data_IF_127437632695
#
_entry.id   IF_127437632695
#
_cell.length_a   1.000
_cell.length_b   1.000
_cell.length_c   1.000
_cell.angle_alpha   90.00
_cell.angle_beta   90.00
_cell.angle_gamma   90.00
#
_symmetry.space_group_name_H-M   'P 1'
#
loop_
_entity.id
_entity.type
_entity.pdbx_description
1 polymer ?
#
# COMPACT_ATOMS: atom_id res chain seq x y z
N UNK A 1 1.06 -14.23 -18.34
CA UNK A 1 1.70 -13.98 -17.39
C UNK A 1 1.04 -14.92 -16.10
N UNK A 2 1.36 -15.72 -15.50
CA UNK A 2 1.27 -16.37 -13.97
C UNK A 2 1.88 -15.45 -13.35
N UNK A 3 1.08 -15.77 -11.69
CA UNK A 3 1.34 -14.77 -10.40
C UNK A 3 2.41 -15.39 -9.45
N UNK A 4 3.17 -16.52 -10.30
CA UNK A 4 4.32 -16.40 -9.69
C UNK A 4 5.58 -15.82 -10.34
N UNK A 5 5.29 -15.44 -11.53
CA UNK A 5 6.27 -14.71 -12.64
C UNK A 5 6.21 -13.11 -11.96
N UNK A 6 5.47 -13.00 -11.40
CA UNK A 6 5.16 -11.45 -11.33
C UNK A 6 5.83 -10.91 -10.15
N UNK A 7 6.57 -10.28 -10.30
CA UNK A 7 7.67 -9.45 -9.15
C UNK A 7 6.97 -8.74 -8.65
N UNK A 8 6.64 -8.27 -7.33
CA UNK A 8 6.09 -7.27 -6.50
C UNK A 8 7.09 -6.67 -5.38
N UNK A 9 6.97 -5.43 -5.72
CA UNK A 9 7.87 -4.94 -4.67
C UNK A 9 6.36 -4.41 -3.97
N UNK A 10 6.38 -4.13 -2.90
CA UNK A 10 5.68 -3.61 -1.47
C UNK A 10 6.05 -2.88 -0.53
N UNK A 11 5.34 -1.44 -0.25
CA UNK A 11 5.62 -0.86 0.13
C UNK A 11 4.59 -0.13 1.39
N UNK A 12 4.97 -0.49 2.38
CA UNK A 12 3.73 -0.02 3.72
C UNK A 12 4.29 0.26 4.93
N UNK A 13 3.91 0.60 5.88
CA UNK A 13 4.17 1.05 7.30
C UNK A 13 3.32 0.56 8.19
N UNK A 14 2.07 1.37 8.59
CA UNK A 14 1.28 0.44 9.90
C UNK A 14 0.53 -1.00 9.70
N UNK A 15 0.03 -1.00 10.18
CA UNK A 15 -1.18 -2.10 10.71
C UNK A 15 -2.08 -2.35 9.44
N UNK A 16 -2.98 -0.93 8.94
CA UNK A 16 -3.58 -1.28 7.66
C UNK A 16 -2.81 -1.81 6.88
N UNK A 17 -1.26 -1.78 6.25
CA UNK A 17 -0.82 -2.53 5.04
C UNK A 17 -0.27 -3.61 5.74
N UNK A 18 -0.84 -3.99 6.80
CA UNK A 18 -0.23 -5.63 6.75
C UNK A 18 -1.51 -6.70 5.84
N UNK A 19 -2.11 -6.18 6.13
CA UNK A 19 -3.52 -7.09 5.50
C UNK A 19 -3.28 -7.53 4.37
N UNK A 20 -3.43 -6.45 3.23
CA UNK A 20 -3.07 -6.65 1.92
C UNK A 20 -1.57 -7.56 1.92
N UNK A 21 -0.32 -6.86 2.63
CA UNK A 21 0.78 -7.60 2.27
C UNK A 21 0.57 -9.15 2.83
N UNK A 22 -0.48 -10.13 3.87
CA UNK A 22 -0.76 -10.82 3.82
C UNK A 22 -1.37 -11.46 2.87
N UNK A 23 -2.54 -10.81 2.32
CA UNK A 23 -3.38 -11.97 1.33
C UNK A 23 -3.07 -11.58 0.33
N UNK A 24 -1.18 -11.13 -0.65
CA UNK A 24 -0.55 -11.62 -1.56
C UNK A 24 0.11 -12.64 -1.35
N UNK A 25 1.05 -12.80 0.64
CA UNK A 25 1.62 -13.76 0.16
C UNK A 25 0.85 -14.94 0.45
N UNK A 26 0.14 -15.01 0.85
CA UNK A 26 -0.79 -16.19 1.35
C UNK A 26 -1.31 -16.50 0.53
N UNK A 27 -1.75 -15.77 -1.17
CA UNK A 27 -2.13 -16.67 -2.12
C UNK A 27 -1.48 -16.61 -3.25
N UNK A 28 -0.32 -16.42 -2.50
CA UNK A 28 1.28 -17.53 -3.17
C UNK A 28 1.55 -16.49 -4.29
N UNK A 29 1.75 -15.07 -4.30
CA UNK A 29 2.28 -14.23 -5.13
C UNK A 29 3.15 -13.62 -4.48
N UNK A 30 4.08 -13.48 -5.95
CA UNK A 30 5.53 -13.57 -5.70
C UNK A 30 6.41 -11.49 -5.00
N UNK A 31 6.61 -12.02 -3.77
CA UNK A 31 6.60 -10.40 -2.56
C UNK A 31 8.39 -10.60 -3.23
N UNK A 32 9.29 -9.60 -3.72
CA UNK A 32 10.17 -9.74 -4.48
C UNK A 32 10.94 -8.73 -3.09
N UNK A 33 10.60 -7.87 -2.62
CA UNK A 33 10.92 -7.00 -1.57
C UNK A 33 9.43 -6.08 -0.95
N UNK A 34 10.04 -5.81 0.12
CA UNK A 34 9.22 -5.16 1.01
C UNK A 34 10.03 -3.59 1.56
N UNK A 35 9.25 -2.46 1.39
CA UNK A 35 10.14 -0.92 1.89
C UNK A 35 8.91 -0.81 2.87
N UNK A 36 9.80 -0.64 3.98
CA UNK A 36 9.26 0.25 5.05
C UNK A 36 9.78 1.55 5.56
N UNK A 37 8.96 2.08 6.68
CA UNK A 37 10.26 3.22 7.46
C UNK A 37 10.98 2.66 8.09
N UNK A 38 11.97 3.47 8.27
CA UNK A 38 13.16 3.13 9.20
C UNK A 38 12.73 2.70 10.71
N UNK A 39 13.37 2.08 11.46
CA UNK A 39 12.60 1.78 12.94
C UNK A 39 12.92 3.12 13.84
N UNK A 40 12.00 3.35 14.22
CA UNK A 40 11.77 4.27 15.50
C UNK A 40 12.35 4.04 16.86
N UNK A 41 13.29 4.83 17.55
CA UNK A 41 13.23 4.57 19.18
C UNK A 41 11.80 4.43 19.89
N UNK A 42 11.61 3.74 20.47
CA UNK A 42 10.38 3.72 21.41
C UNK A 42 10.18 4.36 22.68
N UNK A 43 10.05 5.38 23.01
CA UNK A 43 9.53 6.01 24.46
C UNK A 43 10.65 5.55 25.34
N UNK A 44 10.15 5.99 26.86
CA UNK A 44 11.56 5.99 28.03
C UNK A 44 11.79 4.18 27.89
N UNK A 45 13.09 4.21 27.77
CA UNK A 45 13.88 2.39 27.67
C UNK A 45 14.70 1.94 26.61
N UNK A 46 14.75 2.79 25.37
CA UNK A 46 15.46 3.07 23.92
C UNK A 46 15.26 1.52 23.08
N UNK A 47 13.75 0.75 23.31
CA UNK A 47 13.72 0.02 22.92
C UNK A 47 13.18 0.51 21.17
N UNK A 48 13.97 -0.04 20.41
CA UNK A 48 13.46 0.05 19.14
C UNK A 48 12.36 -0.73 18.61
N UNK A 49 11.46 0.15 18.24
CA UNK A 49 10.02 -0.16 17.78
C UNK A 49 9.73 -0.32 15.98
N UNK A 50 9.97 -1.95 15.46
CA UNK A 50 9.74 -2.49 14.35
C UNK A 50 8.04 -1.88 13.55
N UNK A 51 7.91 -1.16 12.64
CA UNK A 51 7.05 -1.40 12.08
C UNK A 51 6.00 -2.86 12.29
N UNK A 52 4.69 -2.47 11.94
CA UNK A 52 3.74 -3.70 11.60
C UNK A 52 4.04 -4.41 10.64
N UNK A 53 4.46 -3.61 9.18
CA UNK A 53 4.95 -4.49 8.02
C UNK A 53 6.41 -4.96 7.90
N UNK A 54 7.18 -4.10 9.12
CA UNK A 54 8.80 -4.56 9.14
C UNK A 54 8.57 -6.27 10.01
N UNK A 55 7.90 -6.29 10.87
CA UNK A 55 7.28 -7.26 11.66
C UNK A 55 7.13 -8.15 10.67
N UNK A 56 5.84 -8.38 9.85
CA UNK A 56 5.39 -9.25 8.95
C UNK A 56 6.49 -9.93 7.88
N UNK A 57 7.45 -8.89 7.62
CA UNK A 57 8.05 -9.30 6.42
C UNK A 57 9.44 -10.01 6.99
N UNK A 58 9.73 -9.61 8.57
CA UNK A 58 10.91 -10.59 8.87
C UNK A 58 10.34 -11.92 9.62
N UNK A 59 8.98 -12.37 10.10
CA UNK A 59 8.55 -14.04 9.81
C UNK A 59 8.32 -14.27 8.95
N UNK A 60 7.94 -13.62 7.57
CA UNK A 60 8.26 -14.46 6.58
C UNK A 60 8.59 -14.63 6.08
N UNK A 61 10.17 -14.23 6.44
CA UNK A 61 12.08 -14.30 5.42
C UNK A 61 11.59 -13.44 3.98
N UNK A 62 10.77 -12.19 3.81
CA UNK A 62 10.67 -11.13 2.67
C UNK A 62 11.69 -10.34 2.81
N UNK A 63 12.62 -9.99 1.61
CA UNK A 63 13.53 -9.36 1.56
C UNK A 63 13.14 -7.83 2.29
N UNK A 64 14.13 -6.88 3.08
CA UNK A 64 13.41 -5.94 3.75
C UNK A 64 14.10 -4.94 3.30
N UNK A 65 14.01 -3.47 2.62
CA UNK A 65 14.49 -2.53 2.96
C UNK A 65 13.89 -1.16 3.63
N UNK A 66 14.81 -0.33 4.49
CA UNK A 66 13.94 0.36 5.46
C UNK A 66 14.56 2.08 4.91
N UNK A 67 14.76 2.74 3.75
CA UNK A 67 15.24 3.95 3.17
C UNK A 67 15.00 5.05 4.33
N UNK A 68 15.92 6.37 4.98
CA UNK A 68 15.38 7.08 5.18
C UNK A 68 15.34 7.93 4.07
N UNK A 69 15.90 8.10 2.93
CA UNK A 69 15.31 9.06 2.25
C UNK A 69 15.50 8.19 0.76
N UNK A 70 13.81 8.34 0.22
CA UNK A 70 13.79 7.66 -0.96
C UNK A 70 14.47 7.97 -2.46
N UNK A 71 14.65 9.28 -2.11
CA UNK A 71 15.52 9.69 -3.09
C UNK A 71 17.30 9.21 -3.96
N UNK A 72 17.57 8.69 -2.03
CA UNK A 72 18.92 8.13 -1.97
C UNK A 72 19.62 7.26 -3.54
N UNK A 73 20.45 7.12 -4.06
CA UNK A 73 20.99 6.89 -4.87
C UNK A 73 21.33 5.34 -4.28
N UNK A 74 21.57 4.88 -2.69
CA UNK A 74 22.18 3.65 -2.27
C UNK A 74 20.76 2.80 -2.43
N UNK A 75 19.50 3.64 -2.35
CA UNK A 75 18.29 2.77 -2.05
C UNK A 75 17.77 2.85 -3.03
N UNK A 76 17.75 3.69 -4.44
CA UNK A 76 17.08 3.42 -5.71
C UNK A 76 17.91 2.07 -6.92
N UNK A 77 19.23 2.26 -6.51
CA UNK A 77 19.68 0.90 -6.87
C UNK A 77 19.31 -0.21 -6.06
N UNK A 78 19.55 -0.67 -4.67
CA UNK A 78 18.95 -1.14 -4.37
C UNK A 78 17.33 -1.57 -4.67
N UNK A 79 16.82 -0.90 -4.82
CA UNK A 79 14.73 -1.09 -5.30
C UNK A 79 14.98 -1.55 -7.12
N UNK A 80 16.40 -0.81 -7.52
CA UNK A 80 16.18 -1.46 -9.06
C UNK A 80 17.14 -2.87 -9.34
N UNK A 81 17.40 -3.41 -7.97
CA UNK A 81 18.19 -4.89 -8.31
C UNK A 81 17.03 -5.61 -7.72
N UNK A 82 15.96 -5.23 -7.18
CA UNK A 82 14.64 -5.99 -7.03
C UNK A 82 14.24 -6.62 -8.18
N UNK A 83 14.63 -5.64 -9.15
CA UNK A 83 13.94 -6.55 -10.73
C UNK A 83 12.25 -6.76 -10.45
N UNK A 84 11.43 -5.04 -9.77
CA UNK A 84 9.92 -5.26 -9.87
C UNK A 84 9.38 -5.33 -11.19
N UNK A 85 8.00 -5.87 -11.58
CA UNK A 85 7.60 -5.82 -12.70
C UNK A 85 6.23 -4.60 -11.99
N UNK A 86 5.85 -5.17 -10.87
CA UNK A 86 5.01 -4.11 -9.94
C UNK A 86 5.28 -3.50 -8.89
N UNK A 87 5.08 -2.47 -8.66
CA UNK A 87 5.15 -1.78 -7.26
C UNK A 87 3.29 -1.45 -6.52
N UNK A 88 3.35 -1.56 -5.05
CA UNK A 88 2.29 -1.68 -4.87
C UNK A 88 2.44 -0.65 -3.23
N UNK A 89 1.83 0.43 -2.91
CA UNK A 89 2.13 1.05 -2.12
C UNK A 89 0.68 1.16 -0.98
N UNK A 90 1.00 1.00 0.42
CA UNK A 90 -0.60 1.08 1.18
C UNK A 90 -0.10 1.86 2.24
N UNK A 91 -0.11 3.13 3.02
CA UNK A 91 0.10 3.68 4.22
C UNK A 91 1.46 3.86 4.03
N UNK A 92 2.00 4.77 3.18
CA UNK A 92 3.59 5.12 3.08
C UNK A 92 3.74 6.64 2.56
N UNK A 93 4.93 6.99 2.62
CA UNK A 93 5.55 8.33 2.52
C UNK A 93 5.06 8.26 0.70
N UNK A 94 5.12 9.56 0.43
CA UNK A 94 4.84 10.18 -0.73
C UNK A 94 5.94 9.66 -1.75
N UNK A 95 5.94 9.00 -2.54
CA UNK A 95 7.39 8.39 -4.20
C UNK A 95 7.73 9.26 -5.14
N UNK A 96 8.86 9.95 -4.45
CA UNK A 96 9.54 10.15 -5.93
C UNK A 96 9.52 9.41 -7.28
N UNK A 97 9.20 10.41 -8.12
CA UNK A 97 8.97 10.00 -9.59
C UNK A 97 10.45 8.74 -9.88
N UNK A 98 11.17 8.86 -9.73
CA UNK A 98 12.01 7.68 -9.91
C UNK A 98 12.20 6.49 -9.13
N UNK A 99 10.92 6.44 -8.01
CA UNK A 99 10.58 5.40 -7.28
C UNK A 99 9.13 4.96 -8.30
N UNK A 100 8.42 5.40 -8.30
CA UNK A 100 7.37 4.90 -8.77
C UNK A 100 7.12 4.65 -10.18
N UNK A 101 8.01 5.32 -10.82
CA UNK A 101 7.90 5.02 -12.59
C UNK A 101 8.78 4.06 -12.80
N UNK A 102 9.50 3.54 -11.89
CA UNK A 102 10.06 2.52 -12.04
C UNK A 102 9.81 1.30 -12.94
N UNK A 103 8.66 0.22 -12.09
CA UNK A 103 8.91 -0.78 -12.48
C UNK A 103 7.41 -0.65 -13.87
N UNK A 104 7.59 -1.67 -14.81
CA UNK A 104 7.32 -1.64 -16.56
C UNK A 104 5.70 -1.56 -16.05
N UNK A 105 4.75 -2.19 -15.17
CA UNK A 105 3.92 -2.37 -14.76
C UNK A 105 3.30 -1.61 -13.99
N UNK A 106 3.76 -0.12 -13.72
CA UNK A 106 3.78 0.92 -12.81
C UNK A 106 3.45 0.64 -11.57
N UNK A 107 2.92 1.47 -10.62
CA UNK A 107 2.99 1.39 -9.05
C UNK A 107 1.68 2.14 -9.29
N UNK A 108 0.75 1.32 -8.09
CA UNK A 108 -0.82 1.83 -7.87
C UNK A 108 -0.43 1.63 -6.15
N UNK A 109 -1.66 2.49 -5.62
CA UNK A 109 -1.75 3.10 -4.09
C UNK A 109 -3.25 2.38 -4.16
N UNK A 110 -3.51 1.92 -3.42
CA UNK A 110 -4.48 1.45 -1.74
C UNK A 110 -4.82 2.78 -1.29
N UNK A 111 -5.80 3.57 -1.00
CA UNK A 111 -6.41 5.15 -0.51
C UNK A 111 -7.82 4.35 -0.13
N UNK A 112 -7.85 4.70 1.52
CA UNK A 112 -9.19 4.25 1.89
C UNK A 112 -10.10 5.70 2.07
N UNK A 113 -10.13 6.16 0.97
CA UNK A 113 -11.23 6.85 0.56
C UNK A 113 -11.78 6.63 -1.06
N UNK A 114 -13.26 7.38 -1.06
CA UNK A 114 -13.99 6.91 -2.29
C UNK A 114 -13.47 8.51 -2.80
N UNK A 115 -11.70 7.86 -3.57
CA UNK A 115 -11.18 9.47 -4.36
C UNK A 115 -12.23 10.00 -5.42
N UNK A 116 -12.42 11.18 -6.04
CA UNK A 116 -11.24 12.23 -5.45
C UNK A 116 -11.74 12.28 -4.14
N UNK A 117 -12.05 12.37 -3.08
CA UNK A 117 -12.48 12.22 -1.79
C UNK A 117 -11.30 12.04 -0.88
N UNK A 118 -11.59 13.07 0.17
CA UNK A 118 -10.08 12.89 1.07
C UNK A 118 -9.02 12.78 0.95
N UNK A 119 -8.20 12.72 -0.65
CA UNK A 119 -6.92 13.15 -1.12
C UNK A 119 -5.89 12.99 0.63
N UNK A 120 -5.29 12.54 0.52
CA UNK A 120 -3.91 12.98 1.32
C UNK A 120 -3.62 12.08 2.47
N UNK A 121 -4.05 12.72 3.37
CA UNK A 121 -3.88 12.11 4.88
C UNK A 121 -4.83 11.74 5.65
N UNK A 122 -4.82 10.61 6.36
CA UNK A 122 -5.99 10.46 7.50
C UNK A 122 -7.52 10.19 6.82
N UNK A 123 -7.33 9.91 5.51
CA UNK A 123 -8.66 9.60 5.12
C UNK A 123 -10.37 9.13 5.53
N UNK A 124 -9.73 8.19 6.55
CA UNK A 124 -10.87 7.53 7.50
C UNK A 124 -11.61 8.29 8.55
N UNK A 125 -10.28 9.55 9.52
CA UNK A 125 -10.44 9.89 10.52
C UNK A 125 -11.40 11.23 9.25
N UNK A 126 -10.98 11.59 8.52
CA UNK A 126 -11.95 12.82 8.42
C UNK A 126 -13.05 12.33 7.80
N UNK A 127 -13.43 11.64 7.45
CA UNK A 127 -14.89 10.47 6.77
C UNK A 127 -16.04 10.71 8.05
N UNK A 128 -15.24 9.86 9.16
CA UNK A 128 -16.20 9.67 10.40
C UNK A 128 -16.50 11.29 11.14
N UNK A 129 -15.32 12.04 11.32
CA UNK A 129 -15.70 13.35 11.75
C UNK A 129 -16.27 14.09 10.62
N UNK A 130 -16.64 14.25 9.76
CA UNK A 130 -17.50 14.43 8.68
C UNK A 130 -19.03 14.06 9.03
N UNK A 131 -19.17 13.28 9.60
CA UNK A 131 -20.35 12.36 9.64
C UNK A 131 -21.05 11.52 8.53
N UNK A 132 -19.92 11.70 7.49
CA UNK A 132 -20.32 11.02 6.09
C UNK A 132 -20.71 9.02 6.54
N UNK A 133 -22.30 9.17 5.89
CA UNK A 133 -22.79 7.93 5.78
C UNK A 133 -22.32 7.12 5.02
N UNK A 134 -21.19 7.43 4.17
CA UNK A 134 -20.72 6.36 3.31
C UNK A 134 -19.13 6.69 3.27
N UNK A 135 -18.18 5.72 3.18
CA UNK A 135 -16.40 5.50 2.58
C UNK A 135 -16.02 4.61 1.21
N UNK A 136 -14.82 4.44 1.74
CA UNK A 136 -14.43 2.84 0.83
C UNK A 136 -12.79 2.99 1.05
N UNK A 137 -12.04 2.36 -0.20
CA UNK A 137 -11.43 1.82 -0.48
C UNK A 137 -11.18 2.69 -2.11
N UNK A 138 -10.33 2.73 -2.78
CA UNK A 138 -9.25 3.14 -4.22
C UNK A 138 -8.13 2.42 -4.36
N UNK A 139 -8.04 1.65 -5.59
CA UNK A 139 -6.69 1.44 -5.98
C UNK A 139 -6.82 2.21 -7.24
N UNK A 140 -5.61 2.55 -7.22
CA UNK A 140 -4.89 4.00 -8.43
C UNK A 140 -3.63 3.70 -8.93
N UNK A 141 -3.47 4.43 -10.20
CA UNK A 141 -1.70 4.44 -10.53
C UNK A 141 -1.24 5.38 -10.16
N UNK A 142 0.15 5.60 -9.62
CA UNK A 142 0.58 6.66 -9.62
C UNK A 142 1.17 7.47 -10.73
N UNK A 143 0.77 8.72 -10.51
CA UNK A 143 1.07 10.25 -11.36
C UNK A 143 1.82 11.12 -10.89
N UNK A 144 2.38 12.10 -11.80
CA UNK A 144 2.90 13.13 -10.57
C UNK A 144 2.31 14.43 -9.30
N UNK A 145 0.53 14.10 -9.87
CA UNK A 145 -0.07 14.37 -8.90
C UNK A 145 -0.49 13.67 -7.70
N UNK A 146 -0.42 14.06 -6.05
CA UNK A 146 -1.03 13.88 -5.16
C UNK A 146 -2.48 12.79 -5.36
N UNK A 147 -2.42 11.56 -5.22
CA UNK A 147 -3.84 11.16 -5.58
C UNK A 147 -4.44 11.11 -6.83
N UNK A 148 -4.02 11.58 -8.00
CA UNK A 148 -4.73 11.64 -8.95
C UNK A 148 -4.52 11.39 -10.18
N UNK A 149 -3.87 9.84 -9.88
CA UNK A 149 -3.74 8.97 -10.82
C UNK A 149 -4.68 7.90 -11.22
N UNK A 150 -4.89 7.87 -12.30
CA UNK A 150 -6.11 6.56 -12.68
C UNK A 150 -6.22 5.50 -11.81
N UNK A 151 -7.87 5.61 -11.47
CA UNK A 151 -8.73 4.80 -10.59
C UNK A 151 -8.59 3.49 -11.55
N UNK A 152 -8.35 2.19 -10.77
CA UNK A 152 -8.39 0.89 -11.34
C UNK A 152 -9.84 0.39 -11.06
N UNK A 153 -10.13 0.33 -9.37
CA UNK A 153 -11.16 -0.07 -8.79
C UNK A 153 -11.15 0.78 -7.14
N UNK A 154 -12.65 0.79 -7.61
CA UNK A 154 -13.48 1.51 -5.91
C UNK A 154 -14.32 0.62 -5.29
N UNK A 155 -14.52 0.37 -3.95
CA UNK A 155 -15.29 -0.35 -3.24
C UNK A 155 -16.00 0.68 -2.10
N UNK A 156 -17.38 1.19 -2.38
CA UNK A 156 -17.85 1.35 -1.25
C UNK A 156 -18.24 0.41 -0.18
N UNK A 157 -18.26 1.26 1.12
CA UNK A 157 -18.65 1.15 2.48
C UNK A 157 -19.40 1.77 3.11
N UNK A 158 -20.37 1.74 3.86
CA UNK A 158 -21.20 2.10 4.21
C UNK A 158 -20.97 2.37 5.85
N UNK A 159 -21.33 3.84 6.59
CA UNK A 159 -20.89 3.98 7.79
C UNK A 159 -21.61 4.01 8.74
N UNK A 160 -22.29 3.11 9.96
CA UNK A 160 -22.94 3.53 10.53
C UNK A 160 -22.95 4.54 11.47
N UNK A 161 -24.12 4.88 12.00
CA UNK A 161 -24.33 6.16 13.11
C UNK A 161 -23.56 5.71 14.60
N UNK A 162 -23.20 4.32 14.63
CA UNK A 162 -22.44 3.74 15.98
C UNK A 162 -21.12 3.17 15.20
N UNK A 163 -20.49 3.41 14.51
CA UNK A 163 -19.55 3.33 13.89
C UNK A 163 -17.96 4.11 14.50
N UNK A 164 -17.10 4.14 15.03
CA UNK A 164 -16.43 4.94 15.07
C UNK A 164 -15.21 4.46 14.23
N UNK A 165 -13.90 5.25 14.42
CA UNK A 165 -12.47 5.36 13.27
C UNK A 165 -11.94 4.04 13.61
N UNK A 166 -12.56 3.14 14.36
CA UNK A 166 -11.40 2.33 14.31
C UNK A 166 -12.61 0.81 14.09
N UNK A 167 -13.45 1.23 14.23
CA UNK A 167 -14.59 0.24 13.73
C UNK A 167 -14.37 0.37 11.78
N UNK A 168 -14.12 1.44 11.44
CA UNK A 168 -13.96 1.49 9.69
C UNK A 168 -12.57 1.37 9.19
N UNK A 169 -11.64 1.71 9.84
CA UNK A 169 -10.68 1.01 9.95
C UNK A 169 -10.46 -0.07 9.54
N UNK A 170 -11.28 -1.20 10.74
CA UNK A 170 -10.90 -2.45 10.54
C UNK A 170 -12.12 -2.94 9.38
N UNK A 171 -12.84 -2.57 8.98
CA UNK A 171 -13.86 -2.85 7.89
C UNK A 171 -12.88 -2.49 6.46
N UNK A 172 -12.22 -1.56 6.24
CA UNK A 172 -11.27 -1.04 5.46
C UNK A 172 -10.04 -1.66 4.77
N UNK A 173 -9.40 -1.99 5.80
CA UNK A 173 -8.42 -2.75 6.05
C UNK A 173 -8.66 -4.24 5.63
N UNK A 174 -9.67 -5.03 5.77
CA UNK A 174 -10.18 -6.00 5.36
C UNK A 174 -10.43 -6.29 4.10
N UNK A 175 -11.37 -5.49 3.43
CA UNK A 175 -11.51 -5.20 2.21
C UNK A 175 -10.37 -4.90 1.22
N UNK A 176 -9.82 -3.55 1.79
CA UNK A 176 -8.09 -3.90 1.53
C UNK A 176 -7.42 -4.19 0.76
N UNK A 177 -7.23 -5.44 1.94
CA UNK A 177 -6.70 -6.77 1.16
C UNK A 177 -6.99 -7.52 0.26
N UNK A 178 -8.70 -7.53 0.15
CA UNK A 178 -9.38 -8.21 -0.87
C UNK A 178 -8.59 -7.53 -2.22
N UNK A 179 -9.17 -6.27 -2.12
CA UNK A 179 -8.80 -5.24 -3.56
C UNK A 179 -7.75 -4.80 -4.26
N UNK A 180 -6.76 -5.15 -2.85
CA UNK A 180 -5.56 -5.48 -3.79
C UNK A 180 -4.99 -6.43 -4.22
N UNK A 181 -5.75 -7.85 -3.93
CA UNK A 181 -5.67 -9.29 -4.67
C UNK A 181 -6.08 -9.02 -5.98
N UNK A 182 -7.38 -8.43 -6.21
CA UNK A 182 -8.19 -8.92 -7.36
C UNK A 182 -7.95 -7.59 -8.30
N UNK A 183 -6.87 -6.51 -7.42
CA UNK A 183 -6.48 -5.30 -8.60
C UNK A 183 -5.05 -5.63 -9.14
N UNK A 184 -4.69 -6.98 -8.41
CA UNK A 184 -3.34 -7.57 -9.00
C UNK A 184 -4.03 -8.26 -10.51
N UNK A 185 -4.68 -9.09 -9.59
CA UNK A 185 -5.42 -10.63 -10.54
C UNK A 185 -5.83 -9.50 -12.04
N UNK A 186 -6.05 -8.32 -11.57
CA UNK A 186 -6.84 -7.65 -13.04
C UNK A 186 -5.59 -7.37 -14.22
N UNK A 187 -4.47 -6.66 -13.61
CA UNK A 187 -3.61 -6.27 -14.53
C UNK A 187 -2.57 -7.38 -14.78
N UNK A 188 -2.49 -8.73 -14.01
CA UNK A 188 -2.60 -10.11 -14.75
C UNK A 188 -2.90 -10.12 -15.69
N UNK A 189 -4.01 -10.17 -16.36
CA UNK A 189 -5.27 -10.52 -16.96
C UNK A 189 -5.42 -9.32 -18.05
N UNK A 190 -4.65 -8.13 -18.09
CA UNK A 190 -4.12 -7.51 -19.05
C UNK A 190 -5.52 -6.91 -19.02
N UNK A 191 -6.72 -6.79 -18.15
CA UNK A 191 -7.38 -5.44 -18.59
C UNK A 191 -7.13 -4.19 -17.68
N UNK A 192 -6.32 -4.09 -17.08
CA UNK A 192 -5.91 -2.99 -16.01
C UNK A 192 -4.32 -2.58 -16.80
N UNK A 193 -4.36 -1.53 -17.76
CA UNK A 193 -2.73 -1.19 -18.77
C UNK A 193 -2.50 0.15 -17.65
N UNK A 194 -1.30 0.32 -17.22
CA UNK A 194 -0.48 1.78 -16.66
C UNK A 194 -0.78 2.24 -17.48
N UNK A 195 -0.86 4.07 -17.61
CA UNK A 195 -0.76 4.95 -18.42
C UNK A 195 0.58 5.39 -18.44
#
# INVERSE_FOLDING_TARGET
MRKEDLRIVYMGTPEFAVEPLRCLVEGGYNIAGVITMPDKPAGRGHKVQFSPVKQYALEHGLPLLQPEKLKDETFVEALRALNADLQIVVAFRMLPEVVWNMPRLGTFNLHASLLPQYRGAAPINWAVINGDTETGITTFFLKHEIDTGEVIQQVRVPIADTDNVGIVHDKLMMLGGRLVVETVDAIIAGKVKPV
#
